data_IF_065559342565
#
_entry.id   IF_065559342565
#
_cell.length_a   1.000
_cell.length_b   1.000
_cell.length_c   1.000
_cell.angle_alpha   90.00
_cell.angle_beta   90.00
_cell.angle_gamma   90.00
#
_symmetry.space_group_name_H-M   'P 1'
#
loop_
_entity.id
_entity.type
_entity.pdbx_description
1 polymer ?
#
# COMPACT_ATOMS: atom_id res chain seq x y z
N UNK A 1 17.88 -20.21 -13.13
CA UNK A 1 17.07 -18.98 -12.89
C UNK A 1 17.61 -18.53 -11.68
N UNK A 2 17.35 -17.06 -11.33
CA UNK A 2 17.98 -17.06 -10.10
C UNK A 2 16.68 -16.71 -9.16
N UNK A 3 16.28 -17.61 -8.11
CA UNK A 3 15.11 -17.96 -7.43
C UNK A 3 14.49 -16.59 -7.11
N UNK A 4 12.77 -16.22 -7.20
CA UNK A 4 12.44 -14.92 -6.99
C UNK A 4 12.31 -14.78 -5.75
N UNK A 5 12.86 -13.31 -4.94
CA UNK A 5 12.80 -13.41 -3.70
C UNK A 5 11.61 -12.44 -3.30
N UNK A 6 11.14 -12.72 -1.84
CA UNK A 6 9.90 -12.07 -1.31
C UNK A 6 10.22 -11.68 -0.26
N UNK A 7 9.36 -10.58 0.71
CA UNK A 7 9.37 -10.30 1.69
C UNK A 7 8.39 -11.39 2.32
N UNK A 8 9.42 -11.64 3.83
CA UNK A 8 8.44 -12.53 4.74
C UNK A 8 8.62 -11.81 6.12
N UNK A 9 7.15 -11.85 6.88
CA UNK A 9 6.97 -10.73 7.70
C UNK A 9 7.59 -12.30 8.77
N UNK A 10 8.04 -12.34 9.71
CA UNK A 10 7.85 -13.05 10.60
C UNK A 10 6.77 -12.70 12.10
N UNK A 11 5.99 -13.84 12.47
CA UNK A 11 5.25 -13.72 13.16
C UNK A 11 5.06 -14.32 14.50
N UNK A 12 4.42 -14.35 15.74
CA UNK A 12 4.26 -15.41 16.91
C UNK A 12 3.02 -15.45 17.39
N UNK A 13 1.90 -14.19 17.02
CA UNK A 13 0.78 -14.10 17.91
C UNK A 13 0.12 -14.68 16.41
N UNK A 14 -1.33 -15.14 17.06
CA UNK A 14 -2.23 -16.17 16.17
C UNK A 14 -3.12 -14.53 15.49
N UNK A 15 -2.92 -13.84 15.56
CA UNK A 15 -3.21 -12.35 15.35
C UNK A 15 -3.48 -12.45 13.82
N UNK A 16 -4.49 -11.70 13.07
CA UNK A 16 -4.79 -11.65 11.42
C UNK A 16 -4.51 -10.38 11.35
N UNK A 17 -4.69 -9.43 10.29
CA UNK A 17 -4.56 -8.41 9.54
C UNK A 17 -4.51 -8.54 8.24
N UNK A 18 -5.44 -7.40 7.59
CA UNK A 18 -5.82 -7.20 6.44
C UNK A 18 -4.51 -6.35 5.53
N UNK A 19 -4.26 -6.99 4.28
CA UNK A 19 -3.04 -6.62 3.40
C UNK A 19 -3.93 -7.17 1.79
N UNK A 20 -3.40 -6.49 1.08
CA UNK A 20 -3.56 -6.59 -0.58
C UNK A 20 -2.44 -7.26 -1.23
N UNK A 21 -3.20 -7.80 -2.02
CA UNK A 21 -2.27 -8.63 -3.36
C UNK A 21 -2.40 -7.46 -4.87
N UNK A 22 -1.37 -7.19 -5.20
CA UNK A 22 -1.45 -7.08 -6.90
C UNK A 22 -1.43 -8.00 -7.93
N UNK A 23 -2.56 -8.09 -7.90
CA UNK A 23 -3.37 -8.91 -9.32
C UNK A 23 -3.32 -8.60 -10.42
N UNK A 24 -2.92 -9.29 -11.46
CA UNK A 24 -2.70 -9.17 -13.36
C UNK A 24 -3.51 -10.13 -13.75
N UNK A 25 -4.88 -9.89 -14.39
CA UNK A 25 -5.30 -10.72 -15.01
C UNK A 25 -4.86 -11.50 -15.78
N UNK A 26 -4.69 -12.85 -16.05
CA UNK A 26 -4.10 -13.51 -17.27
C UNK A 26 -4.86 -13.71 -18.34
N UNK A 27 -6.25 -13.55 -18.19
CA UNK A 27 -7.38 -13.45 -19.41
C UNK A 27 -8.32 -12.77 -19.05
N UNK A 28 -9.72 -12.11 -19.91
CA UNK A 28 -10.79 -11.71 -19.68
C UNK A 28 -11.72 -12.72 -18.49
N UNK A 29 -12.08 -12.06 -17.58
CA UNK A 29 -12.36 -12.65 -16.15
C UNK A 29 -13.76 -11.73 -15.85
N UNK A 30 -14.90 -12.37 -15.52
CA UNK A 30 -15.77 -11.62 -15.02
C UNK A 30 -14.84 -11.51 -13.45
N UNK A 31 -15.83 -10.37 -12.72
CA UNK A 31 -15.54 -9.73 -11.50
C UNK A 31 -15.81 -11.05 -10.61
N UNK A 32 -17.11 -11.62 -10.77
CA UNK A 32 -17.49 -12.67 -9.66
C UNK A 32 -15.84 -13.97 -9.70
N UNK A 33 -15.72 -14.06 -11.24
CA UNK A 33 -14.95 -15.55 -11.42
C UNK A 33 -13.34 -14.82 -10.50
N UNK A 34 -12.73 -13.81 -10.90
CA UNK A 34 -11.87 -12.97 -9.72
C UNK A 34 -12.12 -13.21 -8.74
N UNK A 35 -12.98 -12.35 -8.15
CA UNK A 35 -13.67 -12.95 -6.68
C UNK A 35 -13.43 -14.35 -6.25
N UNK A 36 -14.00 -14.80 -6.72
CA UNK A 36 -13.89 -16.43 -6.45
C UNK A 36 -12.69 -17.08 -6.53
N UNK A 37 -11.65 -16.74 -7.27
CA UNK A 37 -10.19 -17.23 -7.64
C UNK A 37 -9.40 -16.90 -6.03
N UNK A 38 -9.76 -15.57 -5.48
CA UNK A 38 -9.62 -15.47 -4.24
C UNK A 38 -10.29 -15.71 -2.89
N UNK A 39 -11.20 -15.96 -2.93
CA UNK A 39 -12.48 -16.71 -2.35
C UNK A 39 -12.44 -14.75 -1.34
N UNK A 40 -12.71 -13.84 -2.07
CA UNK A 40 -12.77 -12.58 -1.62
C UNK A 40 -14.48 -11.73 -2.16
N UNK A 41 -14.95 -11.04 -1.57
CA UNK A 41 -16.08 -10.64 -1.86
C UNK A 41 -15.87 -9.24 -3.32
N UNK A 42 -16.27 -9.48 -4.19
CA UNK A 42 -16.24 -9.10 -5.21
C UNK A 42 -16.71 -7.13 -5.34
N UNK A 43 -17.57 -6.68 -4.38
CA UNK A 43 -17.72 -5.37 -4.53
C UNK A 43 -17.06 -4.68 -3.42
N UNK A 44 -15.90 -5.33 -2.13
CA UNK A 44 -14.91 -5.02 -1.88
C UNK A 44 -13.59 -4.96 -2.44
N UNK A 45 -13.69 -5.93 -3.55
CA UNK A 45 -12.58 -5.97 -4.57
C UNK A 45 -12.36 -4.91 -5.29
N UNK A 46 -13.69 -4.69 -5.80
CA UNK A 46 -13.94 -3.18 -6.87
C UNK A 46 -13.88 -1.86 -6.26
N UNK A 47 -14.05 -1.95 -5.17
CA UNK A 47 -14.63 -0.96 -4.22
C UNK A 47 -12.55 -0.75 -3.71
N UNK A 48 -11.93 -1.54 -3.61
CA UNK A 48 -10.62 -1.03 -3.15
C UNK A 48 -9.67 -1.24 -4.84
N UNK A 49 -10.05 -1.07 -5.64
CA UNK A 49 -9.57 -0.66 -7.15
C UNK A 49 -10.42 0.94 -7.14
N UNK A 50 -11.02 1.61 -6.69
CA UNK A 50 -12.13 2.85 -6.79
C UNK A 50 -12.96 2.57 -8.17
N UNK A 51 -13.50 1.16 -8.27
CA UNK A 51 -14.31 0.97 -9.37
C UNK A 51 -15.59 1.27 -8.73
N UNK A 52 -16.57 2.13 -9.76
CA UNK A 52 -17.91 2.35 -9.26
C UNK A 52 -18.87 1.08 -9.27
N UNK A 53 -19.88 0.77 -8.13
CA UNK A 53 -20.43 -0.26 -7.69
C UNK A 53 -21.62 0.10 -8.33
N UNK A 54 -22.36 1.69 -8.72
CA UNK A 54 -23.74 1.41 -8.74
C UNK A 54 -24.07 1.35 -10.10
N UNK A 55 -22.69 0.58 -11.20
CA UNK A 55 -23.35 0.12 -12.54
C UNK A 55 -24.52 -1.21 -12.12
N UNK A 56 -25.70 -1.47 -13.09
CA UNK A 56 -26.15 -2.46 -12.88
C UNK A 56 -24.85 -3.79 -13.42
N UNK A 57 -25.55 -4.87 -12.66
CA UNK A 57 -24.76 -6.43 -12.89
C UNK A 57 -23.19 -5.84 -13.08
N UNK A 58 -22.95 -4.99 -12.45
CA UNK A 58 -21.25 -4.87 -12.22
C UNK A 58 -20.46 -5.99 -11.83
N UNK A 59 -21.11 -7.51 -10.69
CA UNK A 59 -20.29 -8.48 -10.51
C UNK A 59 -20.20 -9.47 -11.82
N UNK A 60 -21.04 -8.95 -13.01
CA UNK A 60 -20.77 -10.07 -14.33
C UNK A 60 -20.05 -9.41 -14.98
N UNK A 61 -19.60 -8.29 -14.94
CA UNK A 61 -18.71 -7.20 -15.67
C UNK A 61 -17.55 -8.07 -15.94
N UNK A 62 -17.54 -7.78 -17.68
CA UNK A 62 -16.10 -8.52 -18.11
C UNK A 62 -14.79 -7.74 -17.61
N UNK A 63 -13.92 -8.33 -17.31
CA UNK A 63 -12.77 -7.35 -17.11
C UNK A 63 -11.15 -8.06 -17.95
N UNK A 64 -10.93 -7.09 -18.72
CA UNK A 64 -9.95 -6.73 -19.58
C UNK A 64 -8.84 -8.13 -18.92
N UNK A 65 -8.02 -9.01 -19.87
CA UNK A 65 -6.68 -9.39 -19.59
C UNK A 65 -5.63 -8.33 -19.54
N UNK A 66 -4.86 -8.58 -18.68
CA UNK A 66 -4.06 -7.88 -18.19
C UNK A 66 -4.06 -6.35 -17.06
N UNK A 67 -5.38 -6.55 -17.18
CA UNK A 67 -6.23 -5.31 -15.94
C UNK A 67 -5.39 -5.69 -14.46
N UNK A 68 -4.82 -4.60 -13.73
CA UNK A 68 -4.23 -4.81 -13.09
C UNK A 68 -5.23 -4.52 -11.79
N UNK A 69 -5.04 -5.13 -10.41
CA UNK A 69 -5.99 -5.24 -9.38
C UNK A 69 -5.40 -5.46 -7.59
N UNK A 70 -5.59 -4.59 -7.39
CA UNK A 70 -5.33 -4.65 -5.77
C UNK A 70 -6.56 -5.79 -5.29
N UNK A 71 -5.84 -7.05 -4.56
CA UNK A 71 -7.46 -7.66 -4.39
C UNK A 71 -7.02 -7.87 -2.77
N UNK A 72 -7.95 -7.44 -2.20
CA UNK A 72 -8.00 -7.60 -0.77
C UNK A 72 -7.95 -8.85 -0.06
N UNK A 73 -7.20 -9.20 1.24
CA UNK A 73 -6.97 -10.37 1.64
C UNK A 73 -6.72 -10.45 3.11
N UNK A 74 -7.10 -11.60 4.16
CA UNK A 74 -6.92 -11.20 4.98
C UNK A 74 -5.27 -12.53 5.36
N UNK A 75 -4.24 -11.67 5.97
CA UNK A 75 -3.24 -12.15 6.61
C UNK A 75 -3.57 -13.19 8.12
N UNK A 76 -2.82 -14.01 8.26
CA UNK A 76 -2.47 -14.58 9.74
C UNK A 76 -1.28 -15.74 10.21
N UNK A 77 -1.04 -15.82 11.18
CA UNK A 77 0.34 -16.05 11.38
C UNK A 77 0.41 -17.74 11.26
N UNK A 78 0.96 -17.90 10.38
CA UNK A 78 1.10 -19.98 10.60
C UNK A 78 2.72 -20.02 10.06
N UNK A 79 2.97 -21.03 10.90
CA UNK A 79 4.16 -21.70 11.22
C UNK A 79 5.45 -20.19 10.91
N UNK A 80 4.83 -19.29 11.99
CA UNK A 80 5.81 -18.11 12.40
C UNK A 80 5.94 -17.30 11.04
N UNK A 81 5.08 -17.09 10.24
CA UNK A 81 5.24 -16.78 8.84
C UNK A 81 3.34 -15.97 8.78
N UNK A 82 4.10 -14.89 8.17
CA UNK A 82 2.43 -14.14 7.91
C UNK A 82 2.10 -14.55 6.16
N UNK A 83 1.14 -15.28 6.04
CA UNK A 83 0.28 -15.54 5.16
C UNK A 83 -1.20 -15.80 4.70
N UNK A 84 -1.53 -15.92 3.66
CA UNK A 84 -3.12 -15.92 3.74
C UNK A 84 -3.15 -17.69 3.25
N UNK A 85 -4.08 -18.32 4.14
CA UNK A 85 -4.36 -19.83 3.39
C UNK A 85 -6.08 -19.56 3.03
N UNK A 86 -6.54 -18.70 3.16
CA UNK A 86 -8.21 -18.67 2.70
C UNK A 86 -8.65 -19.12 1.27
N UNK A 87 -7.47 -18.90 0.30
CA UNK A 87 -7.29 -19.21 -0.77
C UNK A 87 -7.45 -20.56 -1.24
N UNK A 88 -7.98 -21.20 -1.60
CA UNK A 88 -8.59 -22.31 -2.27
C UNK A 88 -8.72 -22.51 -3.84
N UNK A 89 -8.09 -23.14 -4.54
CA UNK A 89 -8.33 -23.51 -5.96
C UNK A 89 -8.61 -25.26 -6.47
N UNK A 90 -9.53 -24.84 -7.36
CA UNK A 90 -9.98 -26.51 -7.81
C UNK A 90 -9.10 -26.89 -8.95
N UNK A 91 -8.30 -28.24 -9.30
CA UNK A 91 -7.60 -28.29 -10.53
C UNK A 91 -8.58 -28.57 -11.56
N UNK A 92 -8.49 -28.06 -12.53
CA UNK A 92 -8.75 -28.07 -13.93
C UNK A 92 -8.36 -28.84 -14.93
N UNK A 93 -8.69 -29.87 -15.91
CA UNK A 93 -8.11 -30.77 -16.91
C UNK A 93 -6.50 -29.76 -17.56
N UNK A 94 -5.58 -30.41 -17.51
CA UNK A 94 -4.17 -29.75 -17.34
C UNK A 94 -3.57 -28.97 -17.09
N UNK A 95 -3.91 -29.05 -15.77
CA UNK A 95 -3.48 -28.13 -15.00
C UNK A 95 -2.18 -28.67 -14.65
N UNK A 96 -0.86 -27.85 -14.33
CA UNK A 96 0.09 -28.24 -13.18
C UNK A 96 0.41 -27.46 -12.28
N UNK A 97 1.43 -27.62 -11.34
CA UNK A 97 1.82 -26.78 -10.09
C UNK A 97 1.70 -25.41 -10.20
N UNK A 98 3.09 -25.68 -11.75
CA UNK A 98 3.52 -24.45 -12.77
C UNK A 98 2.55 -23.63 -13.01
N UNK A 99 1.42 -24.20 -14.03
CA UNK A 99 0.61 -23.26 -14.54
C UNK A 99 0.00 -22.64 -13.69
N UNK A 100 -0.53 -23.05 -12.67
CA UNK A 100 -1.40 -22.84 -11.28
C UNK A 100 -0.27 -21.68 -10.98
N UNK A 101 0.48 -21.70 -10.34
CA UNK A 101 1.57 -20.15 -9.58
C UNK A 101 1.82 -19.58 -10.59
N UNK A 102 1.83 -19.89 -11.92
CA UNK A 102 2.63 -18.44 -12.73
C UNK A 102 1.63 -17.61 -13.58
N UNK A 103 0.73 -18.79 -13.84
CA UNK A 103 -0.51 -17.82 -15.05
C UNK A 103 -1.37 -17.87 -14.35
N UNK A 104 -2.19 -18.71 -13.67
CA UNK A 104 -3.17 -18.58 -12.90
C UNK A 104 -3.39 -17.38 -11.82
N UNK A 105 -2.62 -17.53 -11.12
CA UNK A 105 -2.12 -16.54 -9.65
C UNK A 105 -1.10 -15.30 -9.71
N UNK A 106 -0.31 -15.66 -11.50
CA UNK A 106 0.49 -14.44 -11.56
C UNK A 106 1.86 -14.16 -11.13
N UNK A 107 2.01 -15.44 -10.48
CA UNK A 107 3.67 -16.34 -10.05
C UNK A 107 3.35 -15.33 -8.39
N UNK A 108 2.70 -15.23 -7.90
CA UNK A 108 2.26 -14.73 -6.06
C UNK A 108 2.35 -15.39 -5.40
N UNK A 109 2.27 -17.28 -6.06
CA UNK A 109 3.12 -18.35 -5.08
C UNK A 109 3.87 -19.08 -6.31
N UNK A 110 4.45 -19.85 -5.80
CA UNK A 110 5.60 -20.23 -6.36
C UNK A 110 5.15 -22.53 -6.21
N UNK A 111 5.20 -22.97 -7.47
CA UNK A 111 4.71 -24.63 -7.55
C UNK A 111 5.17 -24.96 -6.05
N UNK A 112 6.34 -25.16 -5.64
CA UNK A 112 6.73 -25.54 -3.98
C UNK A 112 6.02 -25.31 -3.17
N UNK A 113 5.87 -23.86 -2.83
CA UNK A 113 5.02 -23.45 -1.96
C UNK A 113 3.76 -23.99 -1.78
N UNK A 114 3.51 -24.23 -3.36
CA UNK A 114 1.68 -24.96 -2.94
C UNK A 114 2.08 -26.17 -2.50
N UNK A 115 3.32 -26.72 -2.78
CA UNK A 115 3.32 -28.54 -3.09
C UNK A 115 3.29 -28.42 -0.89
N UNK A 116 4.61 -27.66 -0.67
CA UNK A 116 4.83 -27.44 1.05
C UNK A 116 3.15 -27.46 1.65
N UNK A 117 2.37 -26.62 0.97
CA UNK A 117 1.39 -26.42 2.01
C UNK A 117 0.20 -27.05 1.52
N UNK A 118 0.52 -28.31 0.99
CA UNK A 118 -0.84 -29.39 0.67
C UNK A 118 0.25 -30.91 0.49
N UNK A 119 1.19 -30.90 1.75
CA UNK A 119 2.06 -32.14 1.59
C UNK A 119 1.34 -33.25 2.52
N UNK A 120 -0.49 -33.53 2.51
CA UNK A 120 -0.74 -34.43 3.54
C UNK A 120 -1.82 -34.70 1.72
N UNK A 121 -1.67 -34.05 0.93
CA UNK A 121 -2.13 -34.40 -1.14
C UNK A 121 -1.13 -35.44 -1.81
N UNK A 122 -1.64 -36.27 -2.24
CA UNK A 122 -0.54 -36.59 -2.89
C UNK A 122 -0.37 -35.97 -4.43
N UNK A 123 0.59 -35.25 -5.24
CA UNK A 123 0.10 -34.38 -6.05
C UNK A 123 1.13 -34.54 -7.18
N UNK A 124 1.77 -36.21 -6.83
CA UNK A 124 2.54 -36.73 -8.09
C UNK A 124 1.70 -36.89 -9.73
N UNK A 125 0.67 -37.02 -9.38
CA UNK A 125 -0.55 -36.48 -10.05
C UNK A 125 -2.00 -35.53 -10.04
N UNK A 126 -2.00 -34.77 -10.89
CA UNK A 126 -3.33 -33.39 -10.59
C UNK A 126 -4.28 -34.15 -10.87
N UNK A 127 -5.20 -34.81 -10.24
CA UNK A 127 -6.92 -35.35 -10.75
C UNK A 127 -7.64 -33.81 -10.60
N UNK A 128 -8.47 -33.63 -11.93
CA UNK A 128 -9.32 -32.82 -12.10
C UNK A 128 -10.58 -32.36 -10.68
N UNK A 129 -10.41 -30.98 -10.05
CA UNK A 129 -11.01 -31.15 -9.08
C UNK A 129 -10.73 -31.24 -7.99
N UNK A 130 -9.63 -31.55 -7.90
CA UNK A 130 -8.85 -31.42 -6.57
C UNK A 130 -9.19 -30.70 -5.62
N UNK A 131 -8.79 -29.94 -4.63
CA UNK A 131 -8.48 -29.01 -3.76
C UNK A 131 -7.19 -28.37 -3.30
N UNK A 132 -7.01 -27.77 -3.73
CA UNK A 132 -5.65 -27.09 -3.30
C UNK A 132 -5.67 -25.95 -2.30
N UNK A 133 -4.92 -25.69 -1.75
CA UNK A 133 -4.63 -24.91 -0.76
C UNK A 133 -3.73 -23.71 -1.65
N UNK A 134 -3.88 -22.16 -1.87
CA UNK A 134 -2.93 -21.92 -2.26
C UNK A 134 -2.22 -20.30 -1.25
N UNK A 135 -0.90 -20.83 -0.72
CA UNK A 135 -0.23 -20.15 0.20
C UNK A 135 0.16 -18.58 -0.29
N UNK A 136 -0.57 -17.86 -0.02
CA UNK A 136 -0.70 -16.23 -0.62
C UNK A 136 0.31 -15.01 -0.01
N UNK A 137 1.60 -14.78 -0.55
CA UNK A 137 2.28 -13.83 0.93
C UNK A 137 1.58 -12.26 0.96
N UNK A 138 1.46 -12.47 2.10
CA UNK A 138 1.14 -11.31 2.58
C UNK A 138 1.99 -10.60 3.99
N UNK A 139 1.58 -8.78 4.10
CA UNK A 139 2.52 -8.71 5.21
C UNK A 139 1.46 -7.43 5.66
N UNK A 140 1.97 -6.94 7.08
CA UNK A 140 1.06 -5.80 8.05
C UNK A 140 1.70 -5.12 9.06
N UNK A 141 2.93 -5.53 9.39
CA UNK A 141 3.95 -4.75 10.15
C UNK A 141 3.04 -4.13 10.97
N UNK A 142 1.90 -4.53 12.16
CA UNK A 142 1.10 -4.07 12.56
C UNK A 142 0.52 -2.52 11.78
N UNK A 143 -0.02 -2.39 10.94
CA UNK A 143 -0.45 -1.45 9.86
C UNK A 143 -0.15 0.12 10.03
N UNK A 144 1.29 0.18 10.08
CA UNK A 144 1.56 1.39 10.28
C UNK A 144 3.14 1.16 9.32
N UNK A 145 3.54 2.03 8.75
CA UNK A 145 4.71 2.76 8.53
C UNK A 145 5.56 3.85 8.78
N UNK A 146 6.82 3.62 9.36
CA UNK A 146 7.37 4.77 9.62
C UNK A 146 6.20 6.02 10.59
N UNK A 147 5.55 4.92 11.28
CA UNK A 147 3.78 5.31 12.71
C UNK A 147 3.58 6.16 12.19
N UNK A 148 2.82 6.25 10.73
CA UNK A 148 2.20 6.43 9.96
C UNK A 148 0.81 4.87 9.35
N UNK A 149 -0.39 5.20 9.17
CA UNK A 149 -1.17 3.90 9.27
C UNK A 149 -0.58 3.79 7.92
N UNK A 150 -0.72 2.13 7.43
CA UNK A 150 -0.33 1.56 6.02
C UNK A 150 -1.03 0.55 5.99
N UNK A 151 -1.17 0.20 4.46
CA UNK A 151 -1.88 -1.39 4.57
C UNK A 151 -0.67 -1.58 3.13
N UNK A 152 -0.56 -2.81 3.43
CA UNK A 152 0.85 -3.42 2.99
C UNK A 152 0.11 -4.23 1.43
N UNK A 153 0.92 -4.08 0.28
CA UNK A 153 0.43 -4.41 -1.11
C UNK A 153 1.64 -5.71 -1.24
N UNK A 154 1.18 -6.97 -1.38
CA UNK A 154 2.24 -7.83 -2.13
C UNK A 154 2.06 -7.81 -3.52
N UNK A 155 3.01 -7.26 -4.19
CA UNK A 155 3.40 -6.89 -5.95
C UNK A 155 4.50 -7.85 -6.37
N UNK A 156 4.31 -8.24 -7.62
CA UNK A 156 4.85 -9.36 -8.46
C UNK A 156 5.56 -8.56 -9.30
N UNK A 157 6.88 -8.05 -9.56
CA UNK A 157 7.70 -7.45 -10.40
C UNK A 157 7.55 -8.06 -11.50
N UNK A 158 7.05 -7.00 -12.87
CA UNK A 158 7.26 -8.07 -14.35
C UNK A 158 8.86 -6.67 -14.70
N UNK A 159 9.14 -7.62 -15.89
CA UNK A 159 10.13 -7.43 -16.62
C UNK A 159 9.99 -5.83 -17.23
N UNK A 160 8.86 -4.86 -16.93
CA UNK A 160 9.41 -3.53 -17.50
C UNK A 160 9.54 -2.84 -16.15
N UNK A 161 9.21 -3.03 -14.70
CA UNK A 161 9.40 -2.37 -13.81
C UNK A 161 10.60 -1.95 -13.38
N UNK A 162 10.62 -0.79 -12.64
CA UNK A 162 12.10 -0.66 -12.30
C UNK A 162 11.63 0.04 -10.80
N UNK A 163 12.11 0.08 -9.78
CA UNK A 163 11.69 0.55 -8.24
C UNK A 163 11.60 1.97 -7.98
N UNK A 164 12.20 2.57 -8.87
CA UNK A 164 11.34 4.04 -8.94
C UNK A 164 10.25 4.08 -9.65
N UNK A 165 9.90 3.23 -10.67
CA UNK A 165 8.74 3.03 -11.32
C UNK A 165 7.65 2.65 -10.02
N UNK A 166 7.81 1.98 -9.88
CA UNK A 166 7.07 1.02 -8.45
C UNK A 166 6.58 2.44 -7.47
N UNK A 167 7.56 2.69 -6.64
CA UNK A 167 7.69 3.89 -5.58
C UNK A 167 6.79 4.95 -6.18
N UNK A 168 6.67 5.44 -7.41
CA UNK A 168 5.73 6.46 -8.08
C UNK A 168 5.14 6.10 -8.37
N UNK A 169 4.40 5.12 -8.54
CA UNK A 169 3.00 4.04 -8.92
C UNK A 169 1.83 4.07 -7.58
N UNK A 170 2.90 3.75 -6.77
CA UNK A 170 2.03 3.60 -5.52
C UNK A 170 2.62 4.56 -4.57
N UNK A 171 2.66 5.93 -4.92
CA UNK A 171 3.54 7.31 -3.99
C UNK A 171 4.08 6.94 -2.19
N UNK A 172 5.06 5.88 -2.95
CA UNK A 172 6.44 5.76 -1.96
C UNK A 172 7.40 6.21 -2.07
N UNK A 173 8.63 6.48 -1.39
CA UNK A 173 9.84 6.25 -1.97
C UNK A 173 10.70 4.77 -1.69
N UNK A 174 11.57 4.77 -2.94
CA UNK A 174 12.52 4.04 -3.10
C UNK A 174 13.44 3.40 -1.80
N UNK A 175 13.36 4.67 -0.97
CA UNK A 175 14.44 4.18 0.50
C UNK A 175 13.59 3.21 1.00
N UNK A 176 11.67 4.09 1.36
CA UNK A 176 10.50 3.27 2.17
C UNK A 176 10.90 1.99 2.30
N UNK A 177 10.61 1.30 -0.59
CA UNK A 177 10.64 0.47 -0.71
C UNK A 177 11.86 -0.51 0.04
N UNK A 178 13.09 0.13 -0.04
CA UNK A 178 14.19 -1.07 0.35
C UNK A 178 14.45 -1.48 1.75
N UNK A 179 13.44 -0.08 2.31
CA UNK A 179 13.76 -0.45 3.58
C UNK A 179 12.55 -1.90 4.43
N UNK A 180 11.51 -1.75 3.72
CA UNK A 180 10.47 -2.39 4.14
C UNK A 180 10.28 -3.89 3.95
N UNK A 181 11.11 -3.74 2.62
CA UNK A 181 11.54 -5.09 1.97
C UNK A 181 12.78 -5.87 2.57
N UNK A 182 13.73 -5.13 3.47
CA UNK A 182 15.15 -5.25 4.33
C UNK A 182 15.91 -5.97 3.08
N UNK A 183 16.25 -4.62 1.38
CA UNK A 183 16.79 -4.61 0.80
C UNK A 183 18.19 -4.08 0.87
N UNK A 184 19.49 -4.90 1.01
CA UNK A 184 20.91 -3.54 0.92
C UNK A 184 20.87 -2.99 -0.28
N UNK A 185 20.21 -2.70 -1.37
CA UNK A 185 20.11 -1.84 -3.00
C UNK A 185 18.50 -1.90 -3.51
N UNK A 186 18.49 -1.19 -4.18
CA UNK A 186 17.31 -1.17 -4.75
C UNK A 186 17.03 -2.18 -5.92
N UNK A 187 17.95 -3.41 -6.36
CA UNK A 187 17.81 -4.35 -7.10
C UNK A 187 16.51 -4.99 -7.47
N UNK A 188 15.79 -5.40 -8.59
CA UNK A 188 14.98 -6.28 -8.08
C UNK A 188 14.66 -6.76 -9.81
N UNK A 189 14.34 -8.05 -9.71
CA UNK A 189 14.26 -9.21 -10.87
C UNK A 189 12.46 -9.54 -10.91
N UNK A 190 12.52 -9.61 -12.21
CA UNK A 190 11.23 -10.25 -12.43
C UNK A 190 10.30 -10.93 -11.89
N UNK A 191 9.70 -11.56 -10.95
CA UNK A 191 9.09 -12.49 -10.20
C UNK A 191 9.54 -12.25 -8.83
N UNK A 192 10.43 -11.27 -8.27
CA UNK A 192 10.10 -10.78 -7.21
C UNK A 192 8.88 -10.40 -6.58
N UNK A 193 8.64 -10.44 -5.31
CA UNK A 193 7.16 -9.88 -4.59
C UNK A 193 7.66 -9.27 -3.53
N UNK A 194 7.64 -7.51 -3.61
CA UNK A 194 7.30 -6.61 -2.72
C UNK A 194 6.51 -6.79 -1.92
N UNK A 195 6.90 -6.35 -0.50
CA UNK A 195 5.98 -5.27 0.53
C UNK A 195 5.78 -4.13 -0.10
N UNK A 196 5.17 -3.88 -0.78
CA UNK A 196 4.33 -2.26 -1.28
C UNK A 196 3.79 -1.42 0.30
N UNK A 197 4.23 -0.71 1.30
CA UNK A 197 3.94 0.20 1.86
C UNK A 197 2.42 1.23 1.30
N UNK A 198 1.76 0.76 1.28
CA UNK A 198 0.80 2.14 1.12
C UNK A 198 0.09 3.07 2.00
N UNK A 199 0.05 4.32 1.96
CA UNK A 199 -0.16 5.37 2.47
C UNK A 199 -1.79 5.35 2.72
N UNK A 200 -1.87 5.12 4.58
CA UNK A 200 -3.68 4.60 4.53
C UNK A 200 -4.58 5.67 5.74
N UNK A 201 -5.80 5.28 5.75
CA UNK A 201 -6.54 6.18 6.74
C UNK A 201 -7.05 5.00 7.81
N UNK A 202 -6.55 5.34 9.14
CA UNK A 202 -6.87 4.29 10.36
C UNK A 202 -8.38 4.46 10.69
N UNK A 203 -9.03 4.02 11.10
CA UNK A 203 -10.03 4.45 11.81
C UNK A 203 -9.74 4.58 13.40
N UNK A 204 -10.37 5.25 14.00
CA UNK A 204 -10.85 5.66 15.38
C UNK A 204 -12.23 5.17 16.38
N UNK A 205 -12.54 4.16 15.88
CA UNK A 205 -13.78 3.36 16.24
C UNK A 205 -13.12 3.45 17.50
N UNK A 206 -14.65 2.88 18.64
CA UNK A 206 -14.74 2.02 19.52
C UNK A 206 -13.53 0.46 19.46
N UNK A 207 -13.05 -0.03 20.37
CA UNK A 207 -12.61 -1.15 20.36
C UNK A 207 -13.65 -2.24 20.64
N UNK A 208 -14.84 -2.02 21.15
CA UNK A 208 -16.06 -2.44 21.23
C UNK A 208 -16.61 -3.12 19.44
N UNK A 209 -16.46 -2.11 18.60
CA UNK A 209 -16.96 -2.34 17.65
C UNK A 209 -16.37 -3.31 16.82
N UNK A 210 -16.95 -3.87 15.46
CA UNK A 210 -16.77 -5.44 15.39
C UNK A 210 -15.55 -4.96 14.09
N UNK A 211 -15.97 -3.69 13.00
CA UNK A 211 -14.82 -3.04 12.47
C UNK A 211 -13.70 -1.86 13.27
N UNK A 212 -13.87 -1.90 14.55
CA UNK A 212 -12.50 -1.42 14.90
C UNK A 212 -11.02 -1.87 14.22
N UNK A 213 -9.89 -0.69 14.17
CA UNK A 213 -8.72 -1.01 12.93
C UNK A 213 -9.15 -0.83 11.54
N UNK A 214 -10.17 -0.62 10.94
CA UNK A 214 -10.89 -0.84 9.73
C UNK A 214 -9.48 0.59 9.21
N UNK A 215 -8.88 -0.23 8.40
CA UNK A 215 -7.97 0.72 7.31
C UNK A 215 -8.37 0.50 6.08
N UNK A 216 -7.95 1.99 5.91
CA UNK A 216 -8.23 1.92 4.28
C UNK A 216 -7.04 3.01 3.24
N UNK A 217 -6.27 2.18 2.76
CA UNK A 217 -5.20 2.75 1.79
C UNK A 217 -5.85 4.15 0.79
N UNK A 218 -4.76 4.78 0.44
CA UNK A 218 -5.18 6.36 -0.36
C UNK A 218 -5.76 5.40 -1.66
N UNK A 219 -7.15 6.06 -1.83
CA UNK A 219 -7.53 5.86 -4.08
C UNK A 219 -8.03 4.70 -3.63
N UNK A 220 -8.40 4.04 -2.55
CA UNK A 220 -9.43 2.92 -2.33
C UNK A 220 -10.84 3.19 -1.23
N UNK A 221 -12.07 2.40 -1.22
CA UNK A 221 -12.70 2.67 -0.91
C UNK A 221 -12.91 1.40 -0.18
N UNK A 222 -13.97 1.10 1.18
CA UNK A 222 -14.28 0.16 2.28
C UNK A 222 -15.79 -0.16 2.45
N UNK A 223 -16.29 -0.99 2.49
CA UNK A 223 -17.52 -1.07 2.91
C UNK A 223 -17.47 -1.98 4.55
N UNK A 224 -18.55 -1.44 5.06
CA UNK A 224 -18.32 -2.32 6.80
C UNK A 224 -20.19 -1.50 6.94
N UNK A 225 -20.27 -2.23 8.31
CA UNK A 225 -21.71 -2.40 8.26
C UNK A 225 -22.45 -2.95 7.81
N UNK A 226 -21.95 -4.03 7.45
CA UNK A 226 -22.97 -5.03 6.16
C UNK A 226 -23.55 -4.07 5.11
N UNK A 227 -22.79 -3.27 4.70
CA UNK A 227 -22.29 -3.13 3.04
C UNK A 227 -23.54 -1.59 3.52
N UNK A 228 -23.25 -1.31 4.79
CA UNK A 228 -24.35 -0.52 4.85
C UNK A 228 -23.69 0.94 4.67
N UNK A 229 -22.27 1.14 4.95
CA UNK A 229 -21.22 2.68 4.96
C UNK A 229 -20.11 2.45 4.29
N UNK A 230 -19.97 3.02 3.44
CA UNK A 230 -18.98 3.38 2.88
C UNK A 230 -17.96 4.48 3.13
N UNK A 231 -16.68 3.88 3.35
CA UNK A 231 -15.61 4.66 3.73
C UNK A 231 -14.68 4.73 2.71
N UNK A 232 -13.86 5.62 2.92
CA UNK A 232 -12.32 6.33 1.89
C UNK A 232 -11.83 6.85 2.73
N UNK A 233 -10.47 7.38 2.46
CA UNK A 233 -9.54 8.26 2.43
C UNK A 233 -9.24 9.21 2.10
N UNK A 234 -9.33 10.47 3.16
CA UNK A 234 -9.70 11.49 1.92
C UNK A 234 -8.16 12.05 1.54
N UNK A 235 -8.57 12.42 0.27
CA UNK A 235 -7.04 13.32 -0.78
C UNK A 235 -6.35 14.06 0.41
N UNK A 236 -5.15 13.69 0.61
CA UNK A 236 -4.50 15.02 0.74
C UNK A 236 -3.89 15.32 2.34
N UNK A 237 -5.08 14.60 3.09
CA UNK A 237 -5.30 14.42 4.51
C UNK A 237 -4.86 12.88 4.71
N UNK A 238 -4.82 12.84 5.92
CA UNK A 238 -4.87 11.18 7.18
C UNK A 238 -6.29 10.96 7.86
N UNK A 239 -7.47 11.15 7.15
CA UNK A 239 -9.00 11.39 7.71
C UNK A 239 -9.22 10.38 7.03
N UNK A 240 -10.34 9.63 7.52
CA UNK A 240 -10.98 8.76 6.94
C UNK A 240 -12.25 9.54 6.69
N UNK A 241 -13.14 9.25 5.32
CA UNK A 241 -14.68 9.70 5.59
C UNK A 241 -15.79 9.03 5.01
N UNK A 242 -16.82 8.80 5.60
CA UNK A 242 -18.25 7.57 5.69
C UNK A 242 -19.10 8.22 5.26
N UNK A 243 -19.69 7.73 3.93
CA UNK A 243 -21.19 8.03 3.95
C UNK A 243 -21.92 6.76 3.67
N UNK A 244 -23.43 6.75 3.64
CA UNK A 244 -24.41 5.54 3.33
C UNK A 244 -23.80 5.03 2.29
N UNK A 245 -23.46 3.86 2.40
CA UNK A 245 -23.39 3.21 1.06
C UNK A 245 -24.41 2.95 -0.33
N UNK A 246 -24.37 2.92 -1.63
CA UNK A 246 -25.65 3.15 -2.57
C UNK A 246 -26.60 1.91 -3.02
N UNK A 247 -25.75 1.18 -2.26
CA UNK A 247 -26.11 -0.54 -2.51
C UNK A 247 -27.33 -1.05 -1.59
N UNK A 248 -27.02 -0.79 -0.18
CA UNK A 248 -28.29 -1.46 0.79
C UNK A 248 -29.39 -0.94 0.78
N UNK A 249 -30.24 -1.62 0.68
CA UNK A 249 -31.73 -1.93 0.91
C UNK A 249 -32.53 -1.53 1.98
N UNK A 250 -31.50 -2.28 3.30
CA UNK A 250 -31.98 -2.51 4.72
C UNK A 250 -30.62 -2.27 5.78
N UNK A 251 -30.62 -0.69 6.24
CA UNK A 251 -29.71 -0.20 7.13
C UNK A 251 -30.41 0.04 8.60
N UNK A 252 -29.67 0.08 9.68
CA UNK A 252 -30.20 0.86 10.75
C UNK A 252 -29.91 2.44 10.70
N UNK A 253 -30.47 3.12 11.23
CA UNK A 253 -30.76 4.51 11.49
C UNK A 253 -28.79 4.80 11.60
N UNK A 254 -28.54 6.06 10.33
CA UNK A 254 -27.49 6.22 10.42
C UNK A 254 -27.66 7.81 10.74
N UNK A 255 -28.84 8.75 11.59
CA UNK A 255 -28.87 9.61 12.16
C UNK A 255 -27.82 9.70 13.47
N UNK A 256 -27.33 10.91 13.60
CA UNK A 256 -26.36 11.48 14.80
C UNK A 256 -27.46 11.68 15.61
N UNK A 257 -27.30 11.02 17.05
CA UNK A 257 -28.10 10.82 18.28
C UNK A 257 -28.42 12.77 18.52
N UNK A 258 -29.71 13.00 18.89
CA UNK A 258 -30.46 14.36 19.20
C UNK A 258 -30.12 15.32 18.32
N UNK A 259 -29.67 14.48 17.01
CA UNK A 259 -29.98 15.72 15.72
C UNK A 259 -30.46 15.52 14.62
N UNK A 260 -30.63 16.56 13.35
CA UNK A 260 -30.89 15.89 12.66
C UNK A 260 -29.98 15.70 11.26
N UNK A 261 -28.90 15.69 11.53
CA UNK A 261 -27.88 15.39 10.57
C UNK A 261 -27.42 13.51 10.49
N UNK A 262 -27.61 13.20 8.81
CA UNK A 262 -27.42 11.74 8.73
C UNK A 262 -25.60 12.12 8.65
N UNK A 263 -25.17 10.65 8.78
CA UNK A 263 -24.00 10.25 8.59
C UNK A 263 -23.47 10.61 7.01
N UNK A 264 -22.00 11.20 7.65
CA UNK A 264 -21.36 11.79 6.01
C UNK A 264 -21.83 13.46 5.59
N UNK A 265 -23.00 14.16 7.00
CA UNK A 265 -23.04 15.29 6.53
C UNK A 265 -22.09 16.38 7.47
N UNK A 266 -21.74 17.32 6.70
CA UNK A 266 -20.60 18.43 7.29
C UNK A 266 -21.47 19.64 6.97
N UNK A 267 -21.51 19.85 7.69
CA UNK A 267 -22.08 21.88 7.76
C UNK A 267 -21.40 22.43 8.45
N UNK A 268 -20.48 24.20 7.67
CA UNK A 268 -19.93 24.87 7.76
C UNK A 268 -20.51 26.41 8.22
N UNK A 269 -19.98 26.76 9.11
CA UNK A 269 -20.93 28.21 9.24
C UNK A 269 -19.50 29.20 9.27
N UNK A 270 -19.67 30.31 8.80
CA UNK A 270 -18.76 31.33 8.62
C UNK A 270 -19.19 31.98 10.51
N UNK A 271 -18.49 32.41 10.91
CA UNK A 271 -18.48 33.24 11.97
C UNK A 271 -17.14 34.59 12.16
N UNK A 272 -17.10 35.33 12.87
CA UNK A 272 -16.49 36.38 13.06
C UNK A 272 -15.05 35.47 14.23
N UNK A 273 -15.42 34.45 14.85
CA UNK A 273 -14.26 33.88 15.35
C UNK A 273 -13.93 32.97 14.31
N UNK A 274 -13.92 32.59 13.04
CA UNK A 274 -13.65 30.98 12.36
C UNK A 274 -15.16 30.45 11.39
N UNK A 275 -14.53 29.35 11.51
CA UNK A 275 -15.39 28.44 10.87
C UNK A 275 -16.04 27.49 12.13
N UNK A 276 -17.22 27.45 12.46
CA UNK A 276 -17.98 26.13 12.48
C UNK A 276 -18.45 25.49 12.22
N UNK A 277 -17.76 24.34 12.24
CA UNK A 277 -17.54 22.94 11.97
C UNK A 277 -18.53 22.27 12.32
N UNK A 278 -20.09 21.09 12.02
CA UNK A 278 -20.83 20.21 12.30
C UNK A 278 -20.87 19.39 11.60
N UNK A 279 -20.02 17.71 11.81
CA UNK A 279 -20.17 16.62 10.97
C UNK A 279 -20.53 15.57 12.06
N UNK A 280 -21.51 14.68 11.05
CA UNK A 280 -22.12 13.96 11.08
C UNK A 280 -21.42 12.53 10.98
N UNK A 281 -20.25 11.79 11.83
CA UNK A 281 -18.94 10.90 11.37
C UNK A 281 -19.76 9.06 12.08
N UNK A 282 -19.06 8.40 11.01
CA UNK A 282 -19.19 7.30 11.24
C UNK A 282 -18.14 7.00 12.70
N UNK A 283 -18.88 6.14 13.73
CA UNK A 283 -18.04 5.27 14.75
C UNK A 283 -18.39 3.96 15.12
N UNK A 284 -18.30 3.20 14.19
CA UNK A 284 -18.29 1.66 14.08
C UNK A 284 -20.14 1.26 14.14
N UNK A 285 -19.61 -0.10 13.96
CA UNK A 285 -20.82 -1.25 13.73
C UNK A 285 -20.80 -1.77 14.74
N UNK A 286 -21.39 -2.03 16.20
CA UNK A 286 -21.57 -3.02 17.04
C UNK A 286 -23.21 -3.24 17.32
N UNK A 287 -23.55 -4.91 17.72
CA UNK A 287 -24.36 -5.03 18.03
C UNK A 287 -25.73 -5.30 16.84
N UNK A 288 -25.63 -5.12 15.84
CA UNK A 288 -26.18 -4.67 14.44
C UNK A 288 -26.92 -3.41 14.51
N UNK A 289 -25.92 -2.22 15.15
CA UNK A 289 -26.41 -1.14 14.74
C UNK A 289 -24.91 -0.05 14.48
N UNK A 290 -25.15 0.81 13.34
CA UNK A 290 -24.70 1.73 13.22
C UNK A 290 -24.17 2.90 14.38
N UNK A 291 -23.34 3.08 14.82
CA UNK A 291 -22.58 4.12 15.66
C UNK A 291 -22.23 5.20 14.36
N UNK A 292 -23.10 6.41 15.10
CA UNK A 292 -22.76 7.92 14.74
C UNK A 292 -22.33 8.75 16.03
N UNK A 293 -21.68 9.34 15.32
CA UNK A 293 -20.90 10.61 16.77
C UNK A 293 -20.67 12.53 15.65
N UNK A 294 -21.86 12.87 16.58
CA UNK A 294 -21.54 14.55 15.97
C UNK A 294 -20.53 15.38 16.73
N UNK A 295 -19.65 15.83 15.98
CA UNK A 295 -18.79 16.82 16.41
C UNK A 295 -18.92 18.26 16.41
N UNK A 296 -18.78 18.61 16.82
CA UNK A 296 -18.79 20.03 16.51
C UNK A 296 -17.35 20.99 16.73
N UNK A 297 -16.72 21.95 15.90
CA UNK A 297 -15.35 22.23 16.03
C UNK A 297 -15.44 23.44 15.08
N UNK A 298 -14.65 24.79 15.90
CA UNK A 298 -13.90 25.71 15.51
C UNK A 298 -13.00 25.59 14.52
N UNK A 299 -12.74 26.00 13.32
CA UNK A 299 -11.54 25.93 12.37
C UNK A 299 -11.54 27.19 12.10
N UNK A 300 -10.00 28.03 11.90
CA UNK A 300 -9.73 29.13 11.33
C UNK A 300 -10.11 29.46 10.39
N UNK A 301 -10.18 28.52 9.18
CA UNK A 301 -10.75 28.78 7.35
C UNK A 301 -11.66 27.58 7.62
N UNK A 302 -13.08 27.74 7.04
CA UNK A 302 -13.94 26.32 6.38
C UNK A 302 -13.47 25.93 5.79
N UNK A 303 -14.12 24.55 5.71
CA UNK A 303 -12.85 22.93 5.12
C UNK A 303 -13.58 23.49 3.52
N UNK A 304 -13.27 22.92 2.33
CA UNK A 304 -13.51 22.86 0.92
C UNK A 304 -14.49 21.78 1.48
N UNK A 305 -14.97 21.06 -0.12
CA UNK A 305 -15.43 20.08 0.11
C UNK A 305 -14.71 19.14 0.09
N UNK A 306 -14.98 18.16 1.00
CA UNK A 306 -13.92 16.40 0.68
C UNK A 306 -13.61 16.27 -0.74
N UNK A 307 -12.07 15.57 -0.64
CA UNK A 307 -11.82 15.44 -1.79
C UNK A 307 -11.08 13.71 -1.40
N UNK A 308 -12.40 13.34 -2.48
CA UNK A 308 -12.21 11.26 -2.03
C UNK A 308 -11.37 11.52 -3.95
N UNK A 309 -10.95 10.37 -3.56
CA UNK A 309 -10.45 9.55 -5.06
C UNK A 309 -11.65 9.33 -6.13
N UNK A 310 -11.68 9.58 -7.80
CA UNK A 310 -13.15 9.78 -7.95
C UNK A 310 -13.27 8.09 -8.02
N UNK A 311 -14.61 7.65 -7.84
CA UNK A 311 -14.88 6.42 -8.66
C UNK A 311 -14.67 6.18 -10.18
N UNK A 312 -14.13 4.95 -11.11
CA UNK A 312 -14.05 4.68 -12.04
C UNK A 312 -15.32 3.99 -12.32
N UNK A 313 -15.82 4.02 -13.69
CA UNK A 313 -16.47 2.87 -14.83
C UNK A 313 -15.49 1.76 -14.34
N UNK A 314 -16.08 0.61 -14.31
CA UNK A 314 -15.84 -0.72 -14.63
C UNK A 314 -15.08 -0.78 -16.13
N UNK A 315 -13.86 -0.95 -16.45
CA UNK A 315 -13.01 -0.83 -17.21
C UNK A 315 -13.41 -1.71 -18.06
N UNK A 316 -13.73 -1.91 -19.99
CA UNK A 316 -13.75 -2.64 -20.49
C UNK A 316 -12.38 -2.61 -21.84
N UNK A 317 -11.55 -2.03 -21.21
CA UNK A 317 -9.59 -1.71 -21.99
C UNK A 317 -8.62 -1.29 -20.30
N UNK A 318 -7.90 -1.98 -21.04
CA UNK A 318 -6.51 -1.63 -19.92
C UNK A 318 -6.29 0.04 -20.26
N UNK A 319 -6.37 0.40 -19.37
CA UNK A 319 -6.21 1.78 -19.35
C UNK A 319 -4.46 2.03 -19.72
N UNK A 320 -4.18 3.12 -20.63
CA UNK A 320 -2.83 3.13 -21.27
C UNK A 320 -1.76 3.23 -19.59
N UNK A 321 -2.42 4.26 -18.74
CA UNK A 321 -1.06 4.58 -17.75
C UNK A 321 -1.17 3.47 -16.83
N UNK A 322 -1.76 2.61 -16.99
CA UNK A 322 -1.32 1.27 -16.05
C UNK A 322 -0.66 0.20 -17.35
N UNK A 323 -0.45 0.53 -18.52
CA UNK A 323 0.73 -0.36 -19.42
C UNK A 323 1.75 0.43 -19.36
N UNK A 324 1.59 2.16 -19.13
CA UNK A 324 3.13 2.83 -19.11
C UNK A 324 3.35 3.67 -18.18
N UNK A 325 3.82 3.34 -17.40
CA UNK A 325 3.93 4.61 -15.92
C UNK A 325 5.52 4.88 -16.87
N UNK A 326 6.20 6.08 -17.22
CA UNK A 326 7.01 5.95 -17.97
C UNK A 326 8.33 6.44 -16.50
N UNK A 327 9.54 5.58 -17.00
CA UNK A 327 10.70 5.35 -16.77
C UNK A 327 10.92 6.89 -16.71
N UNK A 328 11.38 7.47 -15.05
CA UNK A 328 11.63 8.80 -15.16
C UNK A 328 13.21 8.70 -15.87
N UNK A 329 14.04 9.77 -16.70
CA UNK A 329 15.66 9.67 -17.26
C UNK A 329 15.97 10.20 -16.03
N UNK A 330 17.16 10.05 -15.84
CA UNK A 330 17.88 10.47 -14.84
C UNK A 330 18.30 12.07 -14.77
N UNK A 331 17.11 12.48 -13.29
CA UNK A 331 17.36 13.76 -13.38
C UNK A 331 19.06 14.36 -12.15
N UNK A 332 19.89 15.35 -12.73
CA UNK A 332 20.92 15.03 -11.57
C UNK A 332 20.61 15.98 -10.53
N UNK A 333 21.51 14.91 -9.50
CA UNK A 333 21.55 15.87 -7.74
C UNK A 333 21.34 17.07 -7.91
N UNK A 334 20.78 17.77 -7.22
CA UNK A 334 21.11 19.47 -6.82
C UNK A 334 21.82 19.66 -5.35
N UNK A 335 23.12 20.21 -5.71
CA UNK A 335 23.90 20.82 -5.38
C UNK A 335 23.45 22.30 -4.51
N UNK A 336 23.36 22.05 -2.78
CA UNK A 336 22.94 23.43 -2.05
C UNK A 336 24.46 23.78 -1.90
N UNK A 337 24.36 25.55 -1.62
CA UNK A 337 23.60 26.23 -1.80
C UNK A 337 24.50 27.64 -1.90
N UNK A 338 23.68 29.18 -2.02
CA UNK A 338 23.84 30.08 -1.32
C UNK A 338 23.22 31.32 -2.07
N UNK A 339 22.55 31.93 -0.84
CA UNK A 339 21.11 33.02 -0.99
C UNK A 339 22.28 34.11 -0.72
N UNK A 340 22.24 35.18 -1.99
CA UNK A 340 21.77 36.84 -1.52
C UNK A 340 20.88 37.51 -2.58
N UNK A 341 19.45 37.37 -1.99
CA UNK A 341 18.88 39.07 -1.98
C UNK A 341 19.06 39.91 -2.79
N UNK A 342 17.52 40.09 -3.46
CA UNK A 342 16.91 41.89 -4.13
C UNK A 342 16.19 41.71 -4.81
N UNK A 343 14.52 42.20 -3.92
CA UNK A 343 13.62 43.21 -4.26
C UNK A 343 12.79 43.28 -5.96
N UNK A 344 11.98 42.97 -5.67
CA UNK A 344 10.69 44.06 -6.09
C UNK A 344 9.60 43.31 -7.62
N UNK A 345 8.58 43.66 -7.60
CA UNK A 345 7.16 43.74 -7.85
C UNK A 345 7.51 44.12 -9.54
N UNK A 346 6.86 43.69 -10.42
CA UNK A 346 5.31 44.60 -11.03
C UNK A 346 4.89 43.20 -11.90
N UNK A 347 3.41 43.78 -12.00
CA UNK A 347 2.51 43.10 -12.90
C UNK A 347 2.90 42.49 -14.38
N UNK A 348 2.07 41.36 -15.38
CA UNK A 348 1.22 41.63 -16.22
C UNK A 348 1.82 41.35 -17.73
N UNK A 349 1.31 40.32 -18.50
CA UNK A 349 0.98 40.45 -19.80
C UNK A 349 2.09 39.96 -20.83
N UNK A 350 1.55 38.77 -21.39
CA UNK A 350 2.44 38.18 -22.77
C UNK A 350 2.11 38.73 -23.87
N UNK A 351 3.40 38.51 -24.75
CA UNK A 351 2.57 38.71 -26.34
C UNK A 351 4.67 37.98 -26.55
N UNK A 352 4.09 37.00 -27.67
CA UNK A 352 4.61 36.22 -28.89
C UNK A 352 6.21 36.17 -29.23
N UNK A 353 6.43 34.90 -29.71
CA UNK A 353 7.58 34.40 -30.67
C UNK A 353 7.88 35.10 -31.95
N UNK A 354 8.35 34.84 -32.75
CA UNK A 354 10.44 34.70 -32.44
C UNK A 354 10.47 35.43 -34.05
N UNK A 355 12.05 35.58 -34.00
CA UNK A 355 12.72 35.94 -35.57
C UNK A 355 14.46 35.44 -35.38
N UNK A 356 14.63 34.37 -35.61
CA UNK A 356 15.87 34.77 -35.55
C UNK A 356 16.89 35.10 -36.56
N UNK A 357 17.72 34.75 -37.16
CA UNK A 357 19.05 34.02 -36.96
C UNK A 357 20.30 34.66 -36.93
N UNK A 358 21.40 34.12 -37.05
CA UNK A 358 22.75 34.67 -37.43
C UNK A 358 23.58 34.72 -36.11
N UNK A 359 24.06 33.35 -35.29
CA UNK A 359 26.18 32.89 -35.79
C UNK A 359 27.05 33.60 -35.66
N UNK A 360 27.67 32.92 -35.14
CA UNK A 360 29.08 32.84 -34.71
C UNK A 360 30.01 33.89 -34.01
N UNK A 361 30.74 34.27 -33.43
CA UNK A 361 31.86 33.03 -33.07
C UNK A 361 32.88 33.97 -32.08
N UNK A 362 33.74 33.20 -31.09
CA UNK A 362 34.88 32.96 -30.93
C UNK A 362 35.82 34.67 -30.23
N UNK A 363 36.77 33.90 -29.45
CA UNK A 363 37.83 34.28 -28.76
C UNK A 363 37.52 35.78 -28.07
N UNK A 364 38.53 35.88 -26.67
CA UNK A 364 39.90 35.47 -26.58
C UNK A 364 39.97 35.93 -24.80
N UNK A 365 40.94 35.10 -24.52
CA UNK A 365 41.62 35.45 -23.13
C UNK A 365 42.52 36.02 -23.20
N UNK A 366 43.17 37.14 -22.39
CA UNK A 366 44.19 36.42 -21.24
C UNK A 366 44.43 37.56 -19.90
N UNK A 367 45.04 36.44 -18.76
CA UNK A 367 45.96 37.66 -17.78
C UNK A 367 45.61 36.55 -16.50
N UNK A 368 47.03 35.99 -16.76
CA UNK A 368 47.63 35.83 -15.02
C UNK A 368 48.63 36.65 -14.95
N UNK A 369 49.12 37.30 -14.06
CA UNK A 369 50.15 36.17 -12.84
C UNK A 369 50.03 36.56 -11.39
N UNK A 370 50.71 35.64 -10.71
CA UNK A 370 51.92 35.55 -9.74
C UNK A 370 51.04 35.41 -8.55
N UNK A 371 52.06 34.51 -7.54
CA UNK A 371 53.24 34.23 -6.57
C UNK A 371 52.84 34.13 -5.13
N UNK A 372 53.36 32.78 -4.42
CA UNK A 372 52.57 32.56 -3.27
C UNK A 372 53.39 33.22 -2.04
N UNK A 373 53.28 32.79 -0.89
CA UNK A 373 53.61 31.20 -0.52
C UNK A 373 53.31 30.73 1.35
N UNK A 374 53.46 29.64 1.51
CA UNK A 374 53.74 29.44 2.92
C UNK A 374 53.24 28.18 4.02
N UNK A 375 53.56 27.72 3.46
CA UNK A 375 53.46 26.34 5.10
C UNK A 375 52.08 25.80 5.91
N UNK A 376 52.11 24.61 6.20
CA UNK A 376 53.41 23.68 6.47
C UNK A 376 52.14 22.41 7.23
N UNK A 377 53.00 21.32 6.66
CA UNK A 377 53.01 19.75 7.57
C UNK A 377 52.56 19.58 8.85
N UNK A 378 51.70 18.72 8.35
CA UNK A 378 52.23 17.36 9.40
C UNK A 378 51.37 15.88 9.70
N UNK A 379 52.06 14.54 9.15
CA UNK A 379 51.87 13.38 8.82
C UNK A 379 51.36 12.52 10.07
N UNK A 380 51.59 11.42 9.96
CA UNK A 380 51.43 10.50 10.65
C UNK A 380 49.88 10.02 11.03
N UNK A 381 49.62 8.53 11.25
CA UNK A 381 49.78 7.77 11.23
C UNK A 381 49.10 6.36 12.72
N UNK A 382 48.14 5.24 12.36
CA UNK A 382 48.48 4.22 12.87
C UNK A 382 48.96 4.03 14.12
N UNK A 383 48.57 3.42 15.52
CA UNK A 383 48.24 2.39 15.57
C UNK A 383 47.20 1.23 16.24
N UNK A 384 47.01 0.15 16.09
CA UNK A 384 46.01 -1.12 17.38
C UNK A 384 46.87 -1.39 18.42
N UNK A 385 45.85 -1.30 19.37
CA UNK A 385 45.87 -2.84 20.03
C UNK A 385 45.67 -2.41 21.73
N UNK A 386 44.63 -3.18 22.27
CA UNK A 386 44.79 -4.22 23.68
C UNK A 386 44.29 -3.42 24.70
N UNK A 387 43.17 -4.50 25.32
CA UNK A 387 42.83 -4.70 26.68
C UNK A 387 41.63 -5.34 27.26
N UNK A 388 41.92 -6.57 27.97
CA UNK A 388 40.63 -7.14 28.44
C UNK A 388 41.01 -7.13 29.93
N UNK A 389 39.89 -6.75 30.58
CA UNK A 389 39.73 -7.44 31.80
C UNK A 389 38.15 -6.88 32.60
N UNK A 390 37.78 -8.09 32.83
CA UNK A 390 36.90 -8.21 34.69
C UNK A 390 36.07 -9.56 34.37
N UNK A 391 36.17 -10.46 34.87
CA UNK A 391 35.09 -11.65 35.47
C UNK A 391 35.43 -11.95 36.98
N UNK A 392 34.51 -11.90 38.01
CA UNK A 392 33.91 -12.63 38.77
C UNK A 392 32.97 -11.85 39.83
N UNK A 393 31.21 -12.66 40.45
CA UNK A 393 31.53 -13.48 40.84
C UNK A 393 29.83 -14.07 40.99
N UNK A 394 29.29 -15.47 40.91
CA UNK A 394 28.62 -15.60 42.30
C UNK A 394 27.94 -17.06 41.70
N UNK A 395 27.96 -18.28 42.73
CA UNK A 395 27.71 -19.79 42.16
C UNK A 395 26.58 -20.03 43.34
N UNK A 396 26.44 -21.24 42.95
CA UNK A 396 25.91 -22.35 44.24
C UNK A 396 24.07 -22.06 44.65
N UNK A 397 23.57 -23.45 44.06
CA UNK A 397 22.98 -23.90 44.72
C UNK A 397 21.54 -24.55 44.33
N UNK A 398 21.27 -25.97 43.88
CA UNK A 398 21.85 -26.90 44.19
C UNK A 398 21.52 -28.40 43.39
N UNK A 399 21.89 -29.40 43.24
CA UNK A 399 21.18 -30.68 42.43
C UNK A 399 20.44 -31.07 43.69
N UNK A 400 18.84 -31.68 43.41
CA UNK A 400 18.19 -33.38 43.64
C UNK A 400 17.65 -33.57 42.59
N UNK A 401 18.17 -35.27 42.68
CA UNK A 401 17.18 -36.38 42.59
C UNK A 401 17.53 -36.67 41.01
N UNK A 402 18.29 -37.94 40.47
CA UNK A 402 17.93 -38.58 39.78
C UNK A 402 17.57 -40.08 40.44
N UNK A 403 17.04 -41.30 39.65
CA UNK A 403 16.74 -42.75 40.13
C UNK A 403 15.02 -42.87 40.84
N UNK A 404 14.67 -43.86 40.15
CA UNK A 404 13.97 -45.14 40.41
C UNK A 404 13.17 -45.67 39.27
N UNK A 405 13.14 -46.66 38.43
CA UNK A 405 14.24 -47.73 38.52
C UNK A 405 13.86 -48.37 36.85
#
# INVERSE_FOLDING_TARGET
MATAKSTIEPCSTKDTCNSLLGYTLYTDLKVTEVASLFQVDPVSMLLSNSIDISYPDVENHVLPAKLFLKIPITCSCVDGIRKSLSTHYKTRTSDTLGSIADSVYGGLVSPEQIQVANSETDLSVLDVGTRLVIPLPCACFNGTDESLPALYLSYVVRGIDTMAGIAKRFSTTVTDLTNVNAMGAPDINPGDILAVPLLACSSNFPKYATDYGLIIPNGSYALTAGHCVQCSCVLGSRSMYCEPASISVSCSSMRCRNSNYMLGNITSQQSSSGCKLTTCSYNGFASGTILTTLSMSLQPRCPGPQQLAPLIAPPDTVPKELMYLPSPSPSPSPEFDDIVGGGSSIAAVPAASPRGPTVSSSSSIPGNPANGPGGSISIASCPLSYYSFIAFLISIASCFFVFLV
#
